data_IF_033861362958
#
_entry.id   IF_033861362958
#
_cell.length_a   1.000
_cell.length_b   1.000
_cell.length_c   1.000
_cell.angle_alpha   90.00
_cell.angle_beta   90.00
_cell.angle_gamma   90.00
#
_symmetry.space_group_name_H-M   'P 1'
#
loop_
_entity.id
_entity.type
_entity.pdbx_description
1 polymer ?
#
# COMPACT_ATOMS: atom_id res chain seq x y z
N UNK A 1 -14.94 4.78 -2.09
CA UNK A 1 -14.28 5.68 -3.37
C UNK A 1 -15.21 6.87 -4.01
N UNK A 2 -14.37 7.23 -4.62
CA UNK A 2 -15.32 8.95 -5.30
C UNK A 2 -16.37 8.20 -6.28
N UNK A 3 -17.55 8.63 -6.34
CA UNK A 3 -18.86 8.20 -7.00
C UNK A 3 -18.71 6.56 -6.65
N UNK A 4 -17.92 5.56 -5.86
CA UNK A 4 -17.76 4.27 -5.90
C UNK A 4 -17.09 3.34 -7.02
N UNK A 5 -16.18 4.44 -7.62
CA UNK A 5 -15.58 3.89 -8.98
C UNK A 5 -14.74 2.70 -8.53
N UNK A 6 -14.74 2.46 -7.22
CA UNK A 6 -13.09 1.51 -6.80
C UNK A 6 -12.37 1.12 -7.98
N UNK A 7 -11.38 2.01 -8.21
CA UNK A 7 -10.21 2.42 -9.14
C UNK A 7 -9.07 1.56 -8.40
N UNK A 8 -9.12 -0.05 -7.86
CA UNK A 8 -8.17 -0.59 -7.22
C UNK A 8 -8.36 -2.30 -7.75
N UNK A 9 -6.85 -2.92 -7.78
CA UNK A 9 -6.79 -4.28 -8.17
C UNK A 9 -5.87 -4.42 -6.99
N UNK A 10 -6.36 -5.49 -6.29
CA UNK A 10 -5.11 -6.16 -5.84
C UNK A 10 -4.76 -7.66 -6.10
N UNK A 11 -3.08 -7.75 -5.73
CA UNK A 11 -2.54 -8.81 -6.74
C UNK A 11 -2.33 -9.86 -5.36
N UNK A 12 -2.24 -10.53 -4.71
CA UNK A 12 -1.93 -11.78 -3.61
C UNK A 12 -0.60 -12.53 -4.12
N UNK A 13 0.37 -12.33 -3.55
CA UNK A 13 1.52 -13.34 -3.84
C UNK A 13 2.19 -13.83 -2.62
N UNK A 14 1.82 -15.83 -3.13
CA UNK A 14 2.42 -16.14 -2.02
C UNK A 14 3.34 -17.27 -2.76
N UNK A 15 3.72 -17.19 -3.99
CA UNK A 15 4.97 -17.69 -4.51
C UNK A 15 6.26 -17.11 -4.02
N UNK A 16 6.78 -18.34 -4.01
CA UNK A 16 8.13 -17.88 -3.07
C UNK A 16 9.39 -16.87 -4.08
N UNK A 17 9.24 -17.53 -5.16
CA UNK A 17 10.17 -16.78 -6.20
C UNK A 17 9.70 -15.26 -6.39
N UNK A 18 8.37 -15.61 -6.76
CA UNK A 18 8.31 -13.76 -6.44
C UNK A 18 7.90 -12.85 -5.71
N UNK A 19 7.69 -13.18 -4.43
CA UNK A 19 8.00 -12.96 -2.90
C UNK A 19 9.82 -12.42 -3.07
N UNK A 20 10.42 -13.18 -3.60
CA UNK A 20 12.09 -12.58 -4.05
C UNK A 20 12.32 -11.80 -4.60
N UNK A 21 11.19 -11.89 -5.68
CA UNK A 21 11.49 -10.92 -6.87
C UNK A 21 10.93 -9.20 -6.11
N UNK A 22 10.22 -8.90 -5.74
CA UNK A 22 9.51 -8.12 -5.19
C UNK A 22 10.11 -7.55 -3.95
N UNK A 23 11.00 -8.44 -2.93
CA UNK A 23 11.94 -7.93 -2.12
C UNK A 23 12.92 -7.03 -2.89
N UNK A 24 13.41 -7.84 -4.02
CA UNK A 24 14.37 -6.77 -4.94
C UNK A 24 13.97 -5.90 -5.62
N UNK A 25 12.91 -5.71 -6.34
CA UNK A 25 12.32 -4.34 -6.82
C UNK A 25 12.09 -3.44 -5.53
N UNK A 26 11.88 -3.77 -4.64
CA UNK A 26 12.03 -2.51 -3.61
C UNK A 26 12.41 -2.75 -1.87
N UNK A 27 13.52 -1.58 -2.35
CA UNK A 27 14.54 -2.10 -1.11
C UNK A 27 13.69 -1.50 0.37
N UNK A 28 12.45 -1.26 0.30
CA UNK A 28 11.60 -1.16 1.68
C UNK A 28 10.70 -2.54 1.61
N UNK A 29 10.77 -2.86 0.61
CA UNK A 29 10.29 -4.47 1.03
C UNK A 29 10.98 -5.84 1.55
N UNK A 30 12.24 -5.57 1.06
CA UNK A 30 13.20 -6.13 1.56
C UNK A 30 12.73 -7.72 2.21
N UNK A 31 11.90 -7.92 3.03
CA UNK A 31 11.11 -8.71 4.57
C UNK A 31 10.05 -9.60 3.32
N UNK A 32 9.65 -9.03 2.49
CA UNK A 32 9.00 -10.03 1.71
C UNK A 32 9.51 -11.54 1.31
N UNK A 33 10.86 -11.43 1.04
CA UNK A 33 11.55 -12.36 0.45
C UNK A 33 11.32 -13.79 1.69
N UNK A 34 11.10 -13.21 3.21
CA UNK A 34 10.56 -14.55 3.94
C UNK A 34 9.49 -14.15 4.40
N UNK A 35 8.47 -13.47 3.84
CA UNK A 35 7.43 -13.48 4.20
C UNK A 35 6.31 -14.57 3.42
N UNK A 36 5.20 -14.69 4.59
CA UNK A 36 4.09 -16.26 3.26
C UNK A 36 3.27 -15.46 2.39
N UNK A 37 3.05 -14.24 2.54
CA UNK A 37 2.64 -13.42 1.59
C UNK A 37 2.99 -11.93 0.92
N UNK A 38 2.40 -11.46 0.37
CA UNK A 38 2.62 -10.14 0.34
C UNK A 38 1.04 -9.47 -0.84
N UNK A 39 0.58 -8.53 -0.79
CA UNK A 39 -0.80 -7.95 -1.51
C UNK A 39 0.07 -6.78 -1.81
N UNK A 40 -0.03 -6.73 -2.96
CA UNK A 40 0.24 -5.15 -3.82
C UNK A 40 -1.02 -4.35 -4.41
N UNK A 41 -1.17 -3.10 -4.05
CA UNK A 41 -2.34 -2.70 -3.94
C UNK A 41 -2.28 -1.63 -5.87
N UNK A 42 -2.99 -1.79 -6.54
CA UNK A 42 -3.00 -1.11 -7.57
C UNK A 42 -3.83 -0.24 -8.24
N UNK A 43 -3.72 0.99 -8.08
CA UNK A 43 -4.87 1.68 -9.09
C UNK A 43 -4.88 0.73 -10.62
N UNK A 44 -6.35 1.47 -10.31
CA UNK A 44 -7.36 0.64 -12.17
C UNK A 44 -7.36 2.09 -12.61
N UNK A 45 -6.47 2.72 -13.39
CA UNK A 45 -6.76 4.03 -14.32
C UNK A 45 -7.87 3.74 -15.55
N UNK A 46 -8.45 2.70 -15.72
CA UNK A 46 -9.35 2.45 -16.84
C UNK A 46 -10.99 2.57 -15.84
N UNK A 47 -10.33 2.23 -14.66
CA UNK A 47 -11.65 2.49 -13.52
C UNK A 47 -11.92 4.11 -12.77
N UNK A 48 -10.32 4.62 -12.90
CA UNK A 48 -10.57 6.31 -12.06
C UNK A 48 -11.17 7.34 -13.04
N UNK A 49 -11.70 8.00 -11.73
CA UNK A 49 -12.66 9.30 -12.62
C UNK A 49 -11.42 10.17 -14.07
N UNK A 50 -11.47 10.53 -14.37
CA UNK A 50 -10.82 11.53 -15.47
C UNK A 50 -10.77 13.04 -15.10
N UNK A 51 -9.58 13.47 -15.51
CA UNK A 51 -8.97 14.67 -15.08
C UNK A 51 -8.43 14.96 -14.18
N UNK A 52 -8.84 16.29 -13.66
CA UNK A 52 -8.12 16.07 -12.45
C UNK A 52 -8.61 15.23 -10.99
N UNK A 53 -9.68 15.02 -11.06
CA UNK A 53 -9.88 13.82 -10.33
C UNK A 53 -9.97 12.25 -10.22
N UNK A 54 -8.90 12.40 -11.11
CA UNK A 54 -8.42 10.96 -11.58
C UNK A 54 -7.28 10.73 -10.40
N UNK A 55 -6.79 11.62 -9.72
CA UNK A 55 -5.79 11.68 -8.93
C UNK A 55 -6.60 10.76 -7.41
N UNK A 56 -7.46 11.06 -7.39
CA UNK A 56 -8.40 10.49 -6.24
C UNK A 56 -8.17 9.32 -6.15
N UNK A 57 -7.62 8.32 -7.21
CA UNK A 57 -7.47 7.10 -6.85
C UNK A 57 -6.55 6.45 -5.70
N UNK A 58 -5.44 7.51 -5.86
CA UNK A 58 -4.01 7.55 -4.65
C UNK A 58 -4.92 7.73 -3.30
N UNK A 59 -5.60 8.32 -3.00
CA UNK A 59 -6.62 8.13 -1.54
C UNK A 59 -7.55 6.84 -1.55
N UNK A 60 -8.18 6.57 -2.27
CA UNK A 60 -8.79 5.48 -2.76
C UNK A 60 -8.31 4.03 -2.56
N UNK A 61 -7.10 3.86 -2.79
CA UNK A 61 -6.01 2.84 -2.66
C UNK A 61 -5.39 2.53 -1.65
N UNK A 62 -5.13 4.18 -0.74
CA UNK A 62 -4.42 3.97 0.31
C UNK A 62 -5.21 4.13 1.71
N UNK A 63 -6.60 4.21 0.72
CA UNK A 63 -7.91 3.62 2.24
C UNK A 63 -7.61 2.58 2.48
N UNK A 64 -7.86 1.68 1.26
CA UNK A 64 -7.98 -0.10 1.10
C UNK A 64 -6.81 -0.44 1.39
N UNK A 65 -5.84 -0.45 1.57
CA UNK A 65 -4.28 -0.18 2.17
C UNK A 65 -4.37 -0.48 3.48
N UNK A 66 -5.32 0.96 4.07
CA UNK A 66 -5.03 1.20 5.80
C UNK A 66 -5.89 -0.01 6.48
N UNK A 67 -7.14 -0.02 5.64
CA UNK A 67 -8.31 -1.34 5.71
C UNK A 67 -7.20 -2.87 5.94
N UNK A 68 -6.52 -3.41 5.29
CA UNK A 68 -5.99 -4.53 5.09
C UNK A 68 -5.07 -4.27 6.28
N UNK A 69 -4.35 -3.31 6.41
CA UNK A 69 -3.37 -3.74 8.30
C UNK A 69 -4.11 -3.64 9.22
N UNK A 70 -5.17 -2.55 9.18
CA UNK A 70 -5.85 -2.61 10.27
C UNK A 70 -6.59 -4.22 10.06
N UNK A 71 -7.22 -5.15 9.23
CA UNK A 71 -7.64 -6.73 9.50
C UNK A 71 -6.46 -7.36 9.51
N UNK A 72 -5.32 -7.48 9.61
CA UNK A 72 -4.19 -8.15 9.35
C UNK A 72 -4.28 -7.98 11.12
N UNK A 73 -4.09 -6.31 11.89
CA UNK A 73 -3.81 -6.92 13.00
C UNK A 73 -5.31 -7.50 13.89
N UNK A 74 -6.03 -7.07 13.25
CA UNK A 74 -7.64 -7.74 13.92
C UNK A 74 -7.50 -9.58 14.18
N UNK A 75 -6.54 -9.98 12.94
CA UNK A 75 -6.29 -11.50 12.59
C UNK A 75 -5.23 -11.69 13.76
N UNK A 76 -4.31 -11.40 14.60
CA UNK A 76 -3.12 -11.77 14.89
C UNK A 76 -1.94 -11.38 13.75
N UNK A 77 -1.77 -10.92 12.78
CA UNK A 77 -0.91 -10.68 11.74
C UNK A 77 -0.29 -9.41 11.82
N UNK A 78 1.09 -9.53 11.66
CA UNK A 78 1.92 -8.83 11.33
C UNK A 78 1.71 -7.68 9.78
N UNK A 79 1.90 -6.86 9.94
CA UNK A 79 2.00 -6.05 8.26
C UNK A 79 2.44 -4.70 8.15
N UNK A 80 2.79 -4.54 7.24
CA UNK A 80 3.88 -3.31 6.97
C UNK A 80 3.63 -2.92 5.40
N UNK A 81 3.48 -1.35 4.98
CA UNK A 81 2.87 -0.74 4.23
C UNK A 81 4.33 -0.19 3.60
N UNK A 82 4.68 -1.35 2.35
CA UNK A 82 5.90 -0.43 1.46
C UNK A 82 5.56 0.25 0.45
N UNK A 83 5.98 2.04 0.28
CA UNK A 83 5.96 2.60 -0.33
C UNK A 83 6.40 2.35 -2.18
N UNK A 84 5.18 2.47 -3.26
CA UNK A 84 5.95 2.17 -4.48
C UNK A 84 5.74 3.16 -5.39
N UNK A 85 4.14 3.70 -5.45
CA UNK A 85 3.97 5.18 -6.27
C UNK A 85 4.17 6.27 -4.91
N UNK A 86 4.40 7.26 -5.63
CA UNK A 86 5.18 7.57 -6.67
C UNK A 86 6.40 7.65 -7.99
N UNK A 87 7.15 6.76 -6.61
CA UNK A 87 8.76 6.47 -7.64
C UNK A 87 8.35 5.73 -8.72
N UNK A 88 9.12 6.27 -9.95
CA UNK A 88 9.32 5.78 -11.11
C UNK A 88 9.64 4.83 -11.50
N UNK A 89 10.88 4.81 -10.37
CA UNK A 89 11.90 3.24 -10.61
C UNK A 89 11.58 2.19 -9.74
N UNK A 90 10.24 2.57 -8.74
CA UNK A 90 10.04 1.38 -8.23
C UNK A 90 8.85 0.74 -9.21
N UNK A 91 7.90 1.85 -9.29
CA UNK A 91 6.97 1.40 -9.92
C UNK A 91 6.98 0.55 -11.41
N UNK A 92 8.41 1.03 -12.29
CA UNK A 92 8.70 0.07 -13.23
C UNK A 92 9.27 -1.60 -12.97
N UNK A 93 9.96 -1.44 -11.55
CA UNK A 93 10.27 -2.40 -11.31
C UNK A 93 9.28 -3.71 -10.64
N UNK A 94 8.46 -2.85 -10.21
CA UNK A 94 7.48 -4.00 -9.03
C UNK A 94 6.78 -4.03 -10.90
N UNK A 95 6.22 -3.37 -11.31
CA UNK A 95 5.31 -3.87 -12.49
C UNK A 95 6.03 -4.88 -13.84
N UNK A 96 6.99 -4.61 -13.43
CA UNK A 96 8.06 -5.99 -14.57
C UNK A 96 7.86 -7.16 -13.92
N UNK A 97 7.88 -7.70 -12.80
CA UNK A 97 7.85 -8.60 -11.36
C UNK A 97 6.64 -9.22 -11.69
N UNK A 98 5.39 -8.67 -11.54
CA UNK A 98 4.04 -8.53 -11.76
C UNK A 98 3.37 -8.96 -13.15
N UNK A 99 4.21 -8.11 -13.99
CA UNK A 99 3.66 -8.26 -15.15
C UNK A 99 2.22 -7.18 -15.85
N UNK A 100 2.30 -5.98 -14.98
CA UNK A 100 1.08 -5.25 -15.02
C UNK A 100 0.81 -4.55 -16.24
N UNK A 101 -0.41 -5.02 -16.50
CA UNK A 101 -0.80 -3.42 -17.55
C UNK A 101 -0.42 -2.28 -17.50
N UNK A 102 -0.32 -1.78 -18.64
CA UNK A 102 -0.20 -0.16 -18.84
C UNK A 102 -1.21 0.47 -17.54
N UNK A 103 -2.06 0.11 -17.56
CA UNK A 103 -4.03 1.16 -16.71
C UNK A 103 -3.69 0.29 -14.75
N UNK A 104 -2.68 -0.55 -14.92
CA UNK A 104 -2.39 -0.91 -13.59
C UNK A 104 -1.38 0.16 -12.89
N UNK A 105 -1.39 0.70 -11.88
CA UNK A 105 -0.41 1.50 -10.81
C UNK A 105 -0.39 0.88 -9.54
N UNK A 106 1.01 0.78 -9.44
CA UNK A 106 1.22 -0.25 -8.40
C UNK A 106 1.37 0.83 -7.22
N UNK A 107 0.71 1.13 -6.27
CA UNK A 107 0.67 1.84 -5.13
C UNK A 107 1.73 1.61 -4.32
N UNK A 108 0.97 0.59 -3.50
CA UNK A 108 2.61 -0.20 -2.48
C UNK A 108 2.56 -1.62 -2.34
N UNK A 109 3.59 -2.05 -1.31
CA UNK A 109 3.85 -3.69 -1.47
C UNK A 109 3.13 -3.68 0.39
N UNK A 110 2.26 -4.61 0.50
CA UNK A 110 2.18 -4.64 2.16
C UNK A 110 2.56 -6.46 2.09
N UNK A 111 3.86 -6.54 3.15
CA UNK A 111 4.53 -7.60 3.16
C UNK A 111 3.11 -7.93 4.36
N UNK A 112 2.71 -9.31 4.46
CA UNK A 112 1.94 -9.47 5.88
C UNK A 112 2.30 -11.43 6.25
N UNK A 113 2.86 -11.57 7.39
CA UNK A 113 2.88 -12.64 8.11
C UNK A 113 2.92 -12.99 9.66
N UNK A 114 3.70 -13.53 10.23
CA UNK A 114 3.44 -14.13 11.44
C UNK A 114 4.34 -13.00 12.52
N UNK A 115 4.10 -12.58 13.42
CA UNK A 115 4.91 -11.53 14.23
C UNK A 115 5.39 -11.94 14.82
N UNK A 116 6.98 -11.83 15.20
CA UNK A 116 8.07 -12.36 15.63
C UNK A 116 7.77 -12.12 17.15
N UNK A 117 7.62 -11.28 17.57
CA UNK A 117 7.36 -10.70 18.37
C UNK A 117 5.74 -9.76 19.05
N UNK A 118 5.53 -9.17 20.33
CA UNK A 118 4.73 -8.24 20.62
C UNK A 118 5.32 -6.92 20.55
N UNK A 119 4.40 -6.16 19.42
CA UNK A 119 5.21 -4.46 19.50
C UNK A 119 4.26 -3.91 20.45
N UNK A 120 5.23 -2.82 21.52
CA UNK A 120 3.92 -1.98 22.10
C UNK A 120 3.76 -0.98 21.27
N UNK A 121 2.27 -0.53 21.11
CA UNK A 121 1.51 0.78 20.44
C UNK A 121 2.29 1.73 20.81
N UNK A 122 2.85 2.09 19.85
CA UNK A 122 3.27 4.01 19.96
C UNK A 122 2.13 5.21 20.54
N UNK A 123 2.12 6.37 21.24
CA UNK A 123 1.35 6.81 21.36
C UNK A 123 1.98 8.05 20.51
N UNK A 124 1.63 8.27 19.37
CA UNK A 124 2.05 9.14 18.03
C UNK A 124 0.97 10.21 18.45
N UNK A 125 0.15 11.01 19.41
CA UNK A 125 -1.14 11.96 19.09
C UNK A 125 0.45 13.24 19.53
N UNK A 126 -0.42 14.13 18.50
CA UNK A 126 0.64 15.35 18.89
C UNK A 126 -0.40 16.56 18.75
N UNK A 127 -0.39 16.85 19.77
CA UNK A 127 -1.21 18.25 20.27
C UNK A 127 -1.03 19.53 19.13
N UNK A 128 -0.21 19.84 18.71
CA UNK A 128 0.32 20.84 18.01
C UNK A 128 -0.10 20.33 16.22
N UNK A 129 -0.58 18.83 16.03
CA UNK A 129 -1.59 18.60 14.68
C UNK A 129 -2.92 18.99 14.99
N UNK A 130 -3.27 19.76 15.49
CA UNK A 130 -4.81 20.02 15.53
C UNK A 130 -4.98 21.12 15.78
N UNK A 131 -6.30 21.83 15.27
CA UNK A 131 -6.43 23.09 15.16
C UNK A 131 -7.81 23.26 15.65
N UNK A 132 -8.66 24.20 15.93
CA UNK A 132 -10.18 23.94 16.28
C UNK A 132 -10.68 25.36 15.07
N UNK A 133 -12.30 25.14 14.67
CA UNK A 133 -12.95 25.96 13.85
C UNK A 133 -11.64 26.86 12.90
N UNK A 134 -10.92 26.59 13.01
CA UNK A 134 -9.86 27.22 12.26
C UNK A 134 -8.39 27.00 12.27
N UNK A 135 -7.12 26.94 10.97
CA UNK A 135 -5.89 27.13 11.68
C UNK A 135 -5.16 27.95 12.54
N UNK A 136 -4.68 27.26 13.62
CA UNK A 136 -4.07 28.04 14.48
C UNK A 136 -2.68 27.37 14.59
N UNK A 137 -1.42 28.68 14.07
CA UNK A 137 -0.29 28.16 14.06
C UNK A 137 0.71 29.34 13.40
N UNK A 138 1.88 29.21 13.94
CA UNK A 138 2.67 30.20 13.77
C UNK A 138 3.35 30.61 12.55
#
# INVERSE_FOLDING_TARGET
>A
TAVNKQPWHFIVVTDKDQLQKLAEANPNAGMAAKAPLAIVVCGDMNKALEGDAREFWVQDCSAATENILLAATGMGLGSVWTGTYPSKERCDAVTKVLNLPKFLIPLNTIVIGYPDSQVTPKDKWKQENVSYNAYEGD
#
